data_IF_695350066036
#
_entry.id   IF_695350066036
#
_cell.length_a   1.000
_cell.length_b   1.000
_cell.length_c   1.000
_cell.angle_alpha   90.00
_cell.angle_beta   90.00
_cell.angle_gamma   90.00
#
_symmetry.space_group_name_H-M   'P 1'
#
loop_
_entity.id
_entity.type
_entity.pdbx_description
1 polymer ?
#
# COMPACT_ATOMS: atom_id res chain seq x y z
N UNK A 1 0.90 27.48 2.99
CA UNK A 1 -0.67 26.30 3.63
C UNK A 1 -0.98 26.07 2.29
N UNK A 2 -0.19 24.75 1.47
CA UNK A 2 -0.98 24.65 0.07
C UNK A 2 -1.62 23.13 0.24
N UNK A 3 -2.87 22.99 0.69
CA UNK A 3 -3.60 22.46 0.71
C UNK A 3 -3.71 21.62 -1.19
N UNK A 4 -2.76 21.30 -1.25
CA UNK A 4 -2.72 20.05 -2.22
C UNK A 4 -3.68 19.45 -2.71
N UNK A 5 -5.08 19.82 -3.44
CA UNK A 5 -5.66 18.87 -4.18
C UNK A 5 -5.85 17.38 -3.95
N UNK A 6 -7.15 17.16 -3.22
CA UNK A 6 -7.31 15.59 -3.30
C UNK A 6 -7.61 15.55 -4.60
N UNK A 7 -6.84 14.24 -4.97
CA UNK A 7 -6.71 13.72 -6.40
C UNK A 7 -7.90 12.82 -5.59
N UNK A 8 -9.32 13.00 -6.09
CA UNK A 8 -10.49 12.10 -5.93
C UNK A 8 -9.99 11.34 -7.41
N UNK A 9 -9.50 10.16 -7.14
CA UNK A 9 -9.00 9.06 -7.99
C UNK A 9 -10.79 8.29 -6.95
N UNK A 10 -11.84 8.54 -7.03
CA UNK A 10 -12.41 7.39 -6.95
C UNK A 10 -12.55 6.30 -7.32
N UNK A 11 -12.15 5.51 -6.59
CA UNK A 11 -12.13 3.86 -6.63
C UNK A 11 -13.28 3.43 -7.00
N UNK A 12 -13.41 2.96 -8.52
CA UNK A 12 -15.05 2.68 -9.21
C UNK A 12 -15.45 1.58 -8.26
N UNK A 13 -14.39 0.89 -7.98
CA UNK A 13 -15.10 -0.29 -7.51
C UNK A 13 -14.83 -0.56 -5.97
N UNK A 14 -16.40 -1.15 -5.56
CA UNK A 14 -16.21 -1.33 -3.73
C UNK A 14 -15.19 -2.34 -3.08
N UNK A 15 -14.53 -2.69 -3.78
CA UNK A 15 -13.43 -3.77 -3.66
C UNK A 15 -11.49 -3.58 -4.17
N UNK A 16 -11.35 -2.04 -3.69
CA UNK A 16 -10.66 -1.52 -4.07
C UNK A 16 -9.34 -1.69 -3.56
N UNK A 17 -8.28 -2.07 -3.59
CA UNK A 17 -7.03 -2.02 -2.22
C UNK A 17 -6.90 -0.89 -1.87
N UNK A 18 -7.23 0.22 -2.14
CA UNK A 18 -7.08 1.42 -1.67
C UNK A 18 -8.28 1.37 -0.20
N UNK A 19 -9.02 0.84 -0.19
CA UNK A 19 -10.44 0.61 1.18
C UNK A 19 -9.66 -0.45 2.04
N UNK A 20 -8.39 -1.54 1.12
CA UNK A 20 -7.84 -2.83 1.91
C UNK A 20 -7.54 -2.77 3.31
N UNK A 21 -7.76 -2.90 4.01
CA UNK A 21 -7.35 -3.20 5.70
C UNK A 21 -5.50 -3.61 5.70
N UNK A 22 -5.33 -4.74 4.42
CA UNK A 22 -3.60 -4.90 4.50
C UNK A 22 -3.02 -3.92 3.78
N UNK A 23 -3.48 -3.01 3.30
CA UNK A 23 -2.73 -2.38 2.08
C UNK A 23 -2.01 -0.97 3.15
N UNK A 24 -0.38 -1.19 3.27
CA UNK A 24 0.16 0.04 3.59
C UNK A 24 0.93 0.93 2.67
N UNK A 25 1.31 2.03 2.94
CA UNK A 25 2.05 3.39 2.08
C UNK A 25 3.65 2.78 2.66
N UNK A 26 4.27 2.44 1.19
CA UNK A 26 5.91 1.81 1.65
C UNK A 26 6.54 3.38 1.13
N UNK A 27 7.31 3.43 2.66
CA UNK A 27 8.16 4.89 2.71
C UNK A 27 9.53 4.10 2.34
N UNK A 28 10.70 5.38 1.35
CA UNK A 28 11.77 5.00 1.64
C UNK A 28 12.89 4.91 3.07
N UNK A 29 14.16 4.52 2.70
CA UNK A 29 14.69 4.43 4.03
C UNK A 29 15.84 4.90 3.35
N UNK A 30 16.78 5.94 4.18
CA UNK A 30 18.25 6.34 4.08
C UNK A 30 18.93 5.08 3.91
N UNK A 31 18.80 4.06 4.61
CA UNK A 31 19.82 3.23 4.64
C UNK A 31 19.46 1.86 3.23
N UNK A 32 18.46 1.94 2.91
CA UNK A 32 18.34 1.08 1.23
C UNK A 32 19.65 1.42 0.14
N UNK A 33 19.73 0.62 -0.24
CA UNK A 33 20.63 0.63 -2.00
C UNK A 33 19.30 0.56 -3.09
N UNK A 34 19.65 1.43 -3.56
CA UNK A 34 18.61 1.68 -5.08
C UNK A 34 17.19 1.70 -4.99
N UNK A 35 16.41 0.90 -4.66
CA UNK A 35 15.19 1.25 -4.84
C UNK A 35 14.17 1.23 -3.50
N UNK A 36 14.01 2.42 -3.30
CA UNK A 36 13.17 2.66 -1.61
C UNK A 36 14.53 3.39 -1.06
N UNK A 37 16.09 3.83 -1.40
CA UNK A 37 16.38 5.04 -1.29
C UNK A 37 16.30 6.19 -1.42
N UNK A 38 16.14 7.01 0.01
CA UNK A 38 16.03 8.16 0.59
C UNK A 38 15.63 8.80 1.63
N UNK A 39 14.57 9.73 1.34
CA UNK A 39 14.07 10.52 2.55
C UNK A 39 12.99 9.62 3.47
N UNK A 40 12.81 9.14 4.99
CA UNK A 40 11.64 8.78 5.29
C UNK A 40 10.24 9.02 5.48
N UNK A 41 10.04 10.16 4.93
CA UNK A 41 8.89 11.27 4.69
C UNK A 41 8.76 10.87 2.54
N UNK A 42 9.27 10.41 1.56
CA UNK A 42 9.38 10.23 0.54
C UNK A 42 8.49 9.36 0.30
N UNK A 43 7.48 8.46 -0.62
CA UNK A 43 6.71 7.35 -0.53
C UNK A 43 7.42 6.47 -2.18
N UNK A 44 8.05 5.57 -1.87
CA UNK A 44 8.25 4.73 -3.26
C UNK A 44 7.58 3.11 -3.53
N UNK A 45 6.01 2.91 -3.17
CA UNK A 45 5.21 2.56 -3.56
C UNK A 45 4.31 2.05 -2.39
N UNK A 46 3.98 0.68 -2.38
CA UNK A 46 2.77 0.47 -1.51
C UNK A 46 3.28 -1.24 -1.03
N UNK A 47 2.39 -1.57 -0.18
CA UNK A 47 2.45 -2.76 0.35
C UNK A 47 1.10 -3.79 1.04
N UNK A 48 1.49 -5.16 0.66
CA UNK A 48 0.35 -5.89 1.14
C UNK A 48 1.11 -6.71 2.39
N UNK A 49 -0.09 -6.45 3.46
CA UNK A 49 0.63 -7.17 4.67
C UNK A 49 -0.10 -8.42 4.92
N UNK A 50 -1.15 -8.71 3.79
CA UNK A 50 -1.83 -9.75 4.55
C UNK A 50 -0.80 -11.06 4.69
N UNK A 51 -1.46 -11.81 5.26
CA UNK A 51 -1.26 -12.64 5.99
C UNK A 51 -1.77 -14.44 5.24
N UNK A 52 -1.11 -15.23 4.89
CA UNK A 52 -2.74 -16.63 4.33
C UNK A 52 -2.53 -17.63 5.61
N UNK A 53 -3.62 -18.42 5.25
CA UNK A 53 -3.86 -18.68 6.34
C UNK A 53 -3.12 -20.01 6.64
N UNK A 54 -2.27 -20.47 5.85
CA UNK A 54 -1.18 -21.61 6.31
C UNK A 54 -0.22 -20.76 7.22
N UNK A 55 -0.29 -19.04 7.09
CA UNK A 55 0.86 -18.45 7.75
C UNK A 55 2.28 -18.29 6.65
N UNK A 56 2.29 -19.35 5.49
CA UNK A 56 3.23 -19.67 5.08
C UNK A 56 4.46 -18.18 4.38
N UNK A 57 3.97 -17.20 4.50
CA UNK A 57 4.27 -15.60 4.00
C UNK A 57 4.24 -14.66 5.29
N UNK A 58 4.47 -15.18 6.32
CA UNK A 58 4.35 -14.73 8.15
C UNK A 58 5.65 -13.66 7.87
N UNK A 59 5.55 -12.23 8.34
CA UNK A 59 6.67 -11.55 7.96
C UNK A 59 7.49 -11.16 7.03
N UNK A 60 6.16 -11.58 5.80
CA UNK A 60 6.72 -10.89 4.49
C UNK A 60 5.46 -9.60 3.79
N UNK A 61 6.10 -8.71 3.12
CA UNK A 61 4.92 -7.57 2.53
C UNK A 61 5.48 -7.72 0.70
N UNK A 62 4.13 -7.98 0.24
CA UNK A 62 4.11 -8.33 -1.41
C UNK A 62 3.90 -6.74 -2.04
N UNK A 63 4.83 -6.23 -2.37
CA UNK A 63 5.18 -4.55 -3.00
C UNK A 63 4.57 -4.30 -4.43
N UNK A 64 4.11 -3.17 -4.64
CA UNK A 64 3.58 -2.56 -5.79
C UNK A 64 3.71 -1.60 -5.97
N UNK A 65 3.51 -1.06 -7.45
CA UNK A 65 3.80 0.29 -7.59
C UNK A 65 2.53 1.10 -7.46
N UNK A 66 1.10 0.65 -7.59
CA UNK A 66 -0.06 1.96 -7.79
C UNK A 66 -0.91 1.33 -6.74
N UNK A 67 -1.29 1.98 -5.78
CA UNK A 67 -2.54 2.40 -4.98
C UNK A 67 -4.08 1.60 -5.43
N UNK A 68 -4.01 1.37 -6.68
CA UNK A 68 -5.34 1.15 -6.88
C UNK A 68 -5.46 -0.07 -7.96
N UNK A 69 -6.23 -0.97 -7.19
CA UNK A 69 -5.94 -2.52 -7.56
C UNK A 69 -7.15 -3.28 -6.97
N UNK A 70 -7.41 -4.72 -7.52
CA UNK A 70 -7.93 -5.53 -6.72
C UNK A 70 -6.78 -6.84 -6.70
N UNK A 71 -7.37 -7.03 -5.06
CA UNK A 71 -6.71 -8.88 -4.85
C UNK A 71 -7.57 -9.64 -4.22
N UNK A 72 -7.34 -10.94 -4.58
CA UNK A 72 -8.56 -12.20 -3.69
C UNK A 72 -8.58 -11.90 -2.56
N UNK A 73 -7.74 -11.34 -1.79
CA UNK A 73 -7.86 -11.60 -0.32
C UNK A 73 -7.98 -9.67 0.32
N UNK A 74 -9.29 -9.63 -0.41
CA UNK A 74 -9.49 -7.60 -0.05
C UNK A 74 -10.38 -8.48 1.35
N UNK A 75 -10.04 -6.94 2.69
CA UNK A 75 -11.12 -7.05 3.40
C UNK A 75 -10.99 -5.66 3.69
N UNK A 76 -12.33 -5.33 3.59
CA UNK A 76 -12.36 -4.10 3.66
C UNK A 76 -12.56 -3.03 4.70
N UNK A 77 -11.54 -1.76 4.98
CA UNK A 77 -11.54 -0.90 5.96
C UNK A 77 -12.80 -0.86 6.77
N UNK A 78 -13.04 -1.20 8.30
CA UNK A 78 -14.23 -0.87 8.82
C UNK A 78 -13.86 0.85 8.68
N UNK A 79 -15.08 1.80 8.08
CA UNK A 79 -15.11 2.90 8.27
C UNK A 79 -15.34 3.63 9.84
#
# INVERSE_FOLDING_TARGET
MEKSIEFKNKCKDKMCCHNCTHQLRLMKHPMNKGFGEGSISEQCGYVCIVVYEDESNKGEALYFNNQHGMCELYDLKTL
#
